data_IF_926004154664
#
_entry.id   IF_926004154664
#
_cell.length_a   1.000
_cell.length_b   1.000
_cell.length_c   1.000
_cell.angle_alpha   90.00
_cell.angle_beta   90.00
_cell.angle_gamma   90.00
#
_symmetry.space_group_name_H-M   'P 1'
#
loop_
_entity.id
_entity.type
_entity.pdbx_description
1 polymer ?
#
# COMPACT_ATOMS: atom_id res chain seq x y z
N UNK A 1 -9.36 -47.30 -68.29
CA UNK A 1 -8.53 -45.78 -68.55
C UNK A 1 -8.91 -45.24 -66.72
N UNK A 2 -8.01 -44.40 -65.84
CA UNK A 2 -7.73 -44.13 -64.57
C UNK A 2 -6.80 -45.30 -63.78
N UNK A 3 -5.68 -45.29 -63.85
CA UNK A 3 -4.99 -45.41 -62.41
C UNK A 3 -5.35 -44.97 -61.02
N UNK A 4 -5.11 -45.29 -59.73
CA UNK A 4 -5.23 -44.34 -58.80
C UNK A 4 -3.90 -45.48 -58.00
N UNK A 5 -3.60 -44.70 -57.88
CA UNK A 5 -1.84 -44.82 -56.69
C UNK A 5 -3.03 -44.77 -55.02
N UNK A 6 -2.09 -45.92 -54.31
CA UNK A 6 -2.85 -45.56 -53.16
C UNK A 6 -1.17 -45.26 -52.24
N UNK A 7 -0.78 -44.08 -52.08
CA UNK A 7 0.23 -43.51 -51.02
C UNK A 7 -0.42 -43.42 -49.62
N UNK A 8 0.36 -44.14 -48.96
CA UNK A 8 0.13 -44.72 -47.30
C UNK A 8 1.11 -43.27 -46.63
N UNK A 9 0.11 -42.73 -45.86
CA UNK A 9 0.31 -41.51 -45.51
C UNK A 9 0.90 -42.54 -43.74
N UNK A 10 1.88 -42.01 -43.35
CA UNK A 10 2.07 -42.35 -41.77
C UNK A 10 1.38 -41.26 -41.23
N UNK A 11 0.31 -41.64 -39.99
CA UNK A 11 0.33 -40.02 -39.55
C UNK A 11 1.21 -40.41 -38.27
N UNK A 12 2.26 -39.15 -38.20
CA UNK A 12 3.28 -38.77 -37.37
C UNK A 12 2.07 -37.90 -36.15
N UNK A 13 2.13 -38.26 -35.15
CA UNK A 13 1.76 -38.15 -33.99
C UNK A 13 2.83 -37.13 -33.45
N UNK A 14 2.12 -35.59 -33.89
CA UNK A 14 2.76 -34.75 -33.69
C UNK A 14 2.43 -34.09 -31.71
N UNK A 15 3.44 -34.74 -30.66
CA UNK A 15 3.29 -34.43 -29.18
C UNK A 15 3.49 -32.90 -29.20
N UNK A 16 2.60 -32.18 -29.14
CA UNK A 16 3.07 -30.55 -28.93
C UNK A 16 3.27 -31.40 -27.24
N UNK A 17 4.84 -30.40 -27.12
CA UNK A 17 4.51 -29.89 -25.53
C UNK A 17 4.64 -28.61 -25.36
N UNK A 18 3.10 -28.86 -24.50
CA UNK A 18 2.90 -27.60 -24.05
C UNK A 18 4.01 -27.30 -23.04
N UNK A 19 4.45 -25.78 -23.83
CA UNK A 19 5.18 -25.14 -22.48
C UNK A 19 4.89 -24.40 -21.89
N UNK A 20 4.02 -24.71 -20.44
CA UNK A 20 4.22 -23.73 -19.72
C UNK A 20 4.18 -22.46 -19.42
N UNK A 21 4.16 -21.59 -20.14
CA UNK A 21 4.95 -20.25 -19.55
C UNK A 21 4.66 -19.88 -17.97
N UNK A 22 5.83 -20.71 -17.58
CA UNK A 22 6.31 -20.14 -16.17
C UNK A 22 5.91 -18.62 -16.09
N UNK A 23 4.58 -17.72 -15.38
CA UNK A 23 4.02 -16.82 -15.09
C UNK A 23 5.10 -16.70 -14.02
N UNK A 24 5.88 -15.36 -13.79
CA UNK A 24 6.85 -15.04 -12.91
C UNK A 24 6.07 -14.57 -12.08
N UNK A 25 6.57 -15.09 -10.52
CA UNK A 25 5.90 -15.16 -9.29
C UNK A 25 6.14 -13.48 -8.73
N UNK A 26 5.04 -12.77 -8.56
CA UNK A 26 5.28 -11.17 -7.61
C UNK A 26 4.75 -11.21 -7.07
N UNK A 27 5.29 -10.53 -6.22
CA UNK A 27 4.77 -10.26 -4.44
C UNK A 27 4.80 -8.79 -4.26
N UNK A 28 3.12 -8.18 -4.22
CA UNK A 28 3.39 -6.67 -4.30
C UNK A 28 3.30 -6.93 -2.26
N UNK A 29 4.02 -5.98 -1.67
CA UNK A 29 4.00 -5.72 -0.48
C UNK A 29 3.88 -4.00 -0.30
N UNK A 30 2.98 -3.86 0.49
CA UNK A 30 1.94 -2.43 0.88
C UNK A 30 3.08 -2.15 2.08
N UNK A 31 3.87 -0.87 1.93
CA UNK A 31 4.34 -0.23 3.01
C UNK A 31 3.24 0.34 4.30
N UNK A 32 2.23 0.00 4.29
CA UNK A 32 1.33 0.65 5.30
C UNK A 32 1.09 -0.80 5.85
N UNK A 33 1.53 -2.00 5.44
CA UNK A 33 0.90 -3.25 6.27
C UNK A 33 2.06 -3.86 6.93
N UNK A 34 3.33 -3.19 6.91
CA UNK A 34 4.22 -2.80 7.47
C UNK A 34 4.02 -3.19 9.11
N UNK A 35 4.70 -4.45 9.62
CA UNK A 35 4.20 -5.01 11.45
C UNK A 35 4.66 -3.94 12.41
N UNK A 36 5.82 -3.48 12.40
CA UNK A 36 6.72 -2.57 12.76
C UNK A 36 6.92 -1.07 12.12
N UNK A 37 6.22 0.20 11.99
CA UNK A 37 6.78 1.47 11.46
C UNK A 37 8.16 2.02 11.72
N UNK A 38 8.06 1.71 13.48
CA UNK A 38 8.94 2.42 13.79
C UNK A 38 9.09 3.73 13.95
N UNK A 39 10.06 4.38 13.54
CA UNK A 39 9.59 6.01 13.70
C UNK A 39 8.77 6.56 12.15
N UNK A 40 8.91 5.24 11.96
CA UNK A 40 7.78 6.13 10.08
C UNK A 40 6.53 6.10 10.20
N UNK A 41 5.78 7.05 9.81
CA UNK A 41 4.27 7.55 10.05
C UNK A 41 3.96 7.53 8.43
N UNK A 42 2.49 6.38 9.23
CA UNK A 42 1.75 6.49 8.08
C UNK A 42 0.83 7.71 7.66
N UNK A 43 0.54 8.00 6.34
CA UNK A 43 -0.19 9.03 6.04
C UNK A 43 -0.95 8.53 4.91
N UNK A 44 -2.54 8.55 5.47
CA UNK A 44 -3.45 8.60 4.52
C UNK A 44 -4.06 9.63 4.14
N UNK A 45 -3.81 11.00 4.32
CA UNK A 45 -4.23 12.30 3.84
C UNK A 45 -4.78 12.42 2.68
N UNK A 46 -3.89 11.68 1.44
CA UNK A 46 -4.28 11.72 0.06
C UNK A 46 -4.46 11.00 -0.53
N UNK A 47 -5.09 9.12 -0.19
CA UNK A 47 -5.32 8.25 -0.76
C UNK A 47 -6.34 8.38 -1.77
N UNK A 48 -7.02 9.15 -2.06
CA UNK A 48 -7.99 9.13 -2.97
C UNK A 48 -7.31 10.19 -4.00
N UNK A 49 -6.36 11.09 -4.35
CA UNK A 49 -5.36 11.55 -4.88
C UNK A 49 -4.72 10.66 -5.60
N UNK A 50 -3.52 10.01 -4.07
CA UNK A 50 -2.83 9.24 -4.45
C UNK A 50 -2.82 7.55 -4.49
N UNK A 51 -3.95 7.14 -4.82
CA UNK A 51 -4.37 5.92 -5.25
C UNK A 51 -3.84 4.68 -3.79
N UNK A 52 -3.10 4.58 -3.22
CA UNK A 52 -2.72 4.63 -1.86
C UNK A 52 -1.85 5.31 -0.76
N UNK A 53 -1.81 4.85 0.70
CA UNK A 53 -1.31 5.06 1.48
C UNK A 53 -0.31 5.27 1.49
N UNK A 54 0.82 5.52 2.46
CA UNK A 54 2.11 5.63 2.20
C UNK A 54 2.89 5.63 3.86
N UNK A 55 4.32 4.91 3.82
CA UNK A 55 4.94 5.45 4.97
C UNK A 55 6.11 6.67 4.90
N UNK A 56 6.03 7.60 5.75
CA UNK A 56 6.42 8.33 5.87
C UNK A 56 7.80 8.88 6.47
N UNK A 57 8.45 9.23 6.25
CA UNK A 57 9.93 9.13 7.73
C UNK A 57 10.28 10.90 7.92
N UNK A 58 9.09 11.23 8.86
CA UNK A 58 9.54 12.68 9.23
C UNK A 58 10.09 12.83 10.42
N UNK A 59 11.55 12.94 10.65
CA UNK A 59 12.33 13.00 11.79
C UNK A 59 12.44 14.38 11.87
N UNK A 60 12.56 15.48 11.46
CA UNK A 60 12.93 17.17 11.37
C UNK A 60 14.14 16.80 10.96
N UNK A 61 14.72 16.16 9.92
CA UNK A 61 16.37 16.61 9.50
C UNK A 61 16.94 15.43 10.43
N UNK A 62 16.60 14.44 11.25
CA UNK A 62 17.09 13.54 11.86
C UNK A 62 16.66 11.74 11.25
N UNK A 63 17.34 10.84 11.50
CA UNK A 63 16.98 10.00 10.51
C UNK A 63 16.07 9.28 11.77
N UNK A 64 14.82 8.88 11.36
CA UNK A 64 13.82 7.71 11.98
C UNK A 64 14.25 6.48 12.56
N UNK A 65 13.77 5.71 13.42
CA UNK A 65 14.06 4.35 13.60
C UNK A 65 13.46 3.44 12.32
N UNK A 66 14.37 2.49 11.60
CA UNK A 66 13.23 1.91 10.62
C UNK A 66 12.06 1.04 10.79
N UNK A 67 11.36 1.09 9.72
CA UNK A 67 9.88 0.58 9.44
C UNK A 67 10.21 -1.32 9.23
N UNK A 68 9.92 -1.86 9.58
CA UNK A 68 10.18 -3.85 9.62
C UNK A 68 9.21 -4.63 9.45
N UNK A 69 9.11 -5.21 8.81
CA UNK A 69 8.26 -6.24 8.59
C UNK A 69 8.73 -7.99 8.05
N UNK A 70 8.29 -9.08 7.74
CA UNK A 70 8.44 -10.15 7.61
C UNK A 70 7.70 -10.50 6.80
N UNK A 71 7.77 -11.17 5.45
CA UNK A 71 7.29 -11.73 4.45
C UNK A 71 7.91 -12.96 4.31
N UNK A 72 6.84 -13.45 3.28
CA UNK A 72 7.12 -15.31 2.93
C UNK A 72 6.73 -14.61 1.51
N UNK A 73 8.13 -15.38 0.46
CA UNK A 73 8.42 -15.12 -0.45
C UNK A 73 7.66 -16.78 -1.11
N UNK A 74 6.96 -17.03 -2.56
CA UNK A 74 6.55 -18.22 -2.78
C UNK A 74 7.88 -19.23 -3.04
N UNK A 75 8.85 -18.90 -3.12
CA UNK A 75 9.98 -19.84 -3.30
C UNK A 75 11.50 -19.25 -3.09
N UNK A 76 12.69 -20.18 -2.70
CA UNK A 76 13.85 -18.83 -2.90
C UNK A 76 14.42 -18.95 -4.43
N UNK A 77 15.45 -17.99 -4.71
CA UNK A 77 15.30 -17.34 -5.78
C UNK A 77 16.16 -16.30 -6.02
N UNK A 78 16.08 -16.27 -6.99
CA UNK A 78 16.36 -13.94 -7.93
C UNK A 78 15.08 -13.33 -7.98
N UNK A 79 15.12 -12.58 -7.14
CA UNK A 79 13.74 -11.45 -7.63
C UNK A 79 14.69 -9.93 -8.22
N UNK A 80 13.71 -9.48 -8.66
CA UNK A 80 13.68 -8.21 -9.27
C UNK A 80 13.39 -7.45 -8.17
N UNK A 81 13.65 -6.25 -7.85
CA UNK A 81 12.99 -5.67 -6.74
C UNK A 81 12.77 -3.99 -7.19
N UNK A 82 11.22 -3.96 -6.54
CA UNK A 82 10.85 -1.98 -6.85
C UNK A 82 10.83 -1.29 -5.78
N UNK A 83 10.51 -0.27 -5.38
CA UNK A 83 9.92 0.39 -4.35
C UNK A 83 9.02 1.58 -4.91
N UNK A 84 7.89 1.74 -4.72
CA UNK A 84 7.07 2.74 -5.15
C UNK A 84 7.30 3.95 -4.24
N UNK A 85 7.82 4.98 -5.00
CA UNK A 85 8.54 6.71 -3.80
C UNK A 85 8.41 7.57 -5.34
N UNK A 86 9.18 8.51 -4.59
CA UNK A 86 9.66 10.12 -5.43
C UNK A 86 10.67 10.74 -4.65
N UNK A 87 11.62 11.54 -5.68
CA UNK A 87 12.07 12.77 -4.99
C UNK A 87 10.83 13.39 -5.01
N UNK A 88 10.38 13.84 -3.42
CA UNK A 88 9.37 14.87 -3.30
C UNK A 88 9.82 16.04 -3.48
N UNK A 89 10.96 16.63 -3.57
CA UNK A 89 11.47 18.32 -3.90
C UNK A 89 11.59 18.45 -5.75
N UNK A 90 11.81 17.05 -6.19
CA UNK A 90 11.90 17.46 -7.89
C UNK A 90 10.69 18.23 -8.19
N UNK A 91 9.61 18.08 -7.84
CA UNK A 91 8.60 19.08 -8.03
C UNK A 91 8.95 21.19 -8.08
N UNK A 92 10.10 20.90 -7.08
CA UNK A 92 10.01 22.72 -7.11
C UNK A 92 11.70 22.66 -7.58
N UNK A 93 12.14 21.29 -8.32
CA UNK A 93 13.69 22.16 -8.60
C UNK A 93 14.49 21.65 -7.36
N UNK A 94 14.40 21.58 -6.23
CA UNK A 94 14.97 21.75 -5.14
C UNK A 94 16.78 21.25 -5.56
N UNK A 95 17.65 21.78 -4.46
CA UNK A 95 18.89 21.28 -4.36
C UNK A 95 18.80 19.96 -3.62
N UNK A 96 19.40 19.11 -4.27
CA UNK A 96 19.64 17.88 -3.20
C UNK A 96 18.16 17.21 -2.88
N UNK A 97 18.22 16.25 -2.18
CA UNK A 97 17.45 14.80 -2.30
C UNK A 97 17.12 14.29 -0.52
N UNK A 98 16.44 15.15 -0.25
CA UNK A 98 16.23 14.96 1.34
C UNK A 98 15.35 13.96 1.81
N UNK A 99 14.58 12.93 1.01
CA UNK A 99 13.44 11.98 1.51
C UNK A 99 14.34 10.60 1.20
N UNK A 100 15.83 10.42 1.22
CA UNK A 100 16.58 9.61 0.80
C UNK A 100 16.46 8.73 2.13
N UNK A 101 16.12 6.72 1.34
CA UNK A 101 16.39 5.90 2.34
C UNK A 101 16.85 4.83 1.41
N UNK A 102 17.14 3.89 2.30
CA UNK A 102 17.13 2.18 2.11
C UNK A 102 16.27 1.37 2.07
N UNK A 103 16.24 0.21 1.55
CA UNK A 103 15.39 -0.97 1.32
C UNK A 103 16.85 -2.00 1.62
N UNK A 104 16.51 -2.84 3.09
CA UNK A 104 17.37 -3.71 3.48
C UNK A 104 16.65 -5.44 3.37
N UNK A 105 17.08 -6.00 2.85
CA UNK A 105 16.60 -7.74 2.72
C UNK A 105 17.32 -8.26 3.59
N UNK A 106 16.92 -8.74 4.30
CA UNK A 106 17.43 -9.64 5.61
C UNK A 106 19.21 -9.13 6.07
N UNK A 107 18.62 -8.03 6.53
CA UNK A 107 19.45 -6.93 7.27
C UNK A 107 20.80 -6.39 6.55
N UNK A 108 20.70 -6.57 5.04
CA UNK A 108 21.71 -6.38 3.65
C UNK A 108 21.22 -5.37 3.13
N UNK A 109 21.55 -4.04 3.10
CA UNK A 109 21.01 -2.73 2.41
C UNK A 109 21.15 -2.79 0.73
N UNK A 110 19.95 -3.09 0.22
CA UNK A 110 20.26 -3.14 -1.33
C UNK A 110 21.62 -1.91 -2.30
N UNK A 111 21.98 -1.69 -2.60
CA UNK A 111 23.21 -1.00 -3.23
C UNK A 111 22.45 0.60 -3.55
N UNK A 112 21.01 0.47 -4.72
CA UNK A 112 20.38 1.85 -4.67
C UNK A 112 19.89 2.48 -3.27
N UNK A 113 20.13 4.05 -3.70
CA UNK A 113 19.39 5.04 -2.46
C UNK A 113 17.95 5.40 -3.18
N UNK A 114 16.85 5.00 -2.78
CA UNK A 114 15.38 5.14 -2.79
C UNK A 114 14.85 7.16 -2.52
N UNK A 115 13.96 7.14 -2.93
CA UNK A 115 14.14 8.85 -2.93
C UNK A 115 14.23 9.76 -3.41
N UNK A 116 14.98 9.56 -4.63
CA UNK A 116 16.23 10.03 -5.14
C UNK A 116 15.90 10.67 -6.06
N UNK A 117 14.92 10.40 -7.25
CA UNK A 117 14.21 10.49 -8.60
C UNK A 117 12.46 10.56 -8.77
N UNK A 118 12.30 11.31 -9.57
CA UNK A 118 11.19 11.57 -10.14
C UNK A 118 10.66 12.34 -9.23
N UNK A 119 9.56 13.57 -10.11
CA UNK A 119 8.73 13.82 -9.31
C UNK A 119 7.21 13.69 -8.76
N UNK A 120 6.91 13.01 -10.00
CA UNK A 120 5.91 11.62 -9.51
C UNK A 120 6.09 10.67 -8.97
N UNK A 121 4.93 10.08 -8.27
CA UNK A 121 5.44 8.61 -8.38
C UNK A 121 5.58 7.55 -9.06
N UNK A 122 6.51 6.82 -8.72
CA UNK A 122 7.04 5.92 -9.74
C UNK A 122 7.63 4.30 -9.37
N UNK A 123 8.04 3.33 -10.15
CA UNK A 123 8.63 2.56 -9.22
C UNK A 123 9.47 2.70 -9.82
N UNK A 124 10.45 2.70 -8.60
CA UNK A 124 12.09 2.96 -8.52
C UNK A 124 12.78 1.53 -8.66
N UNK A 125 13.58 0.97 -9.69
CA UNK A 125 14.00 0.23 -9.49
C UNK A 125 15.15 0.23 -8.73
N UNK A 126 15.49 -1.01 -7.48
CA UNK A 126 16.05 -1.42 -6.82
C UNK A 126 16.87 -3.01 -7.02
N UNK A 127 17.27 -2.99 -8.39
CA UNK A 127 18.14 -3.85 -8.73
C UNK A 127 17.09 -5.44 -8.54
N UNK A 128 18.35 -6.18 -8.32
CA UNK A 128 18.43 -7.76 -8.41
C UNK A 128 18.63 -8.05 -6.82
N UNK A 129 17.96 -9.29 -6.27
CA UNK A 129 18.85 -9.78 -4.71
C UNK A 129 18.39 -11.40 -5.08
N UNK A 130 19.51 -12.46 -4.66
CA UNK A 130 19.33 -13.14 -4.22
C UNK A 130 18.69 -13.98 -2.73
N UNK A 131 17.30 -14.84 -2.70
CA UNK A 131 17.11 -14.83 -2.02
C UNK A 131 16.43 -16.57 -1.51
N UNK A 132 18.12 -17.07 -0.57
CA UNK A 132 17.70 -18.40 0.07
C UNK A 132 16.88 -18.80 0.78
N UNK A 133 16.02 -18.14 1.23
CA UNK A 133 14.93 -18.94 2.24
C UNK A 133 13.63 -18.21 1.49
N UNK A 134 12.28 -18.87 2.15
CA UNK A 134 11.10 -18.20 1.89
C UNK A 134 10.30 -17.25 2.79
N UNK A 135 11.09 -17.10 4.56
CA UNK A 135 10.94 -16.45 5.09
C UNK A 135 11.95 -14.91 4.98
N UNK A 136 11.62 -13.78 4.51
CA UNK A 136 12.68 -12.82 4.64
C UNK A 136 12.21 -11.22 5.11
N UNK A 137 13.21 -11.01 5.88
CA UNK A 137 12.97 -9.37 6.68
C UNK A 137 13.40 -8.34 5.50
N UNK A 138 11.88 -7.47 5.72
CA UNK A 138 12.57 -6.53 5.08
C UNK A 138 12.09 -4.98 6.03
N UNK A 139 13.78 -4.29 5.71
CA UNK A 139 13.29 -2.53 6.22
C UNK A 139 13.93 -1.89 5.83
N UNK A 140 12.59 -0.39 5.93
CA UNK A 140 12.95 0.82 5.35
C UNK A 140 13.92 1.63 6.67
N UNK A 141 15.03 1.28 5.96
CA UNK A 141 16.19 2.59 6.64
C UNK A 141 16.38 4.12 6.23
N UNK A 142 15.83 4.67 6.89
CA UNK A 142 15.75 6.72 6.54
C UNK A 142 17.35 6.67 7.15
N UNK A 143 17.56 7.72 5.74
CA UNK A 143 18.75 8.48 5.76
C UNK A 143 19.10 9.69 6.15
N UNK A 144 18.19 10.66 6.05
CA UNK A 144 18.23 11.67 6.04
C UNK A 144 16.72 12.60 7.62
N UNK A 145 15.88 11.69 7.81
CA UNK A 145 14.92 12.26 8.80
C UNK A 145 14.37 13.21 8.09
N UNK A 146 14.29 13.21 6.80
CA UNK A 146 13.62 14.92 6.37
C UNK A 146 12.59 14.05 4.65
N UNK A 147 11.67 13.58 5.40
CA UNK A 147 10.41 12.95 4.41
C UNK A 147 10.74 11.69 3.38
N UNK A 148 11.29 10.50 3.87
CA UNK A 148 11.40 9.20 2.67
C UNK A 148 10.03 9.35 2.57
N UNK A 149 9.76 8.82 1.60
CA UNK A 149 8.45 7.85 1.07
C UNK A 149 8.63 6.44 0.72
N UNK A 150 8.01 5.78 1.14
CA UNK A 150 7.86 4.51 0.57
C UNK A 150 6.20 4.48 0.32
N UNK A 151 5.21 3.43 -0.19
CA UNK A 151 3.98 3.24 -0.55
C UNK A 151 3.94 1.69 -0.39
N UNK A 152 5.19 1.31 -1.26
CA UNK A 152 5.09 0.01 -1.74
C UNK A 152 5.96 -0.91 -2.15
N UNK A 153 6.41 -2.10 -1.56
CA UNK A 153 8.06 -2.71 -2.47
C UNK A 153 7.19 -4.30 -3.70
N UNK A 154 7.76 -3.98 -4.41
CA UNK A 154 7.06 -5.40 -5.25
C UNK A 154 9.07 -6.35 -5.63
N UNK A 155 8.76 -7.30 -5.11
CA UNK A 155 9.53 -8.57 -5.58
C UNK A 155 9.17 -9.19 -6.95
N UNK A 156 9.43 -9.63 -7.69
CA UNK A 156 9.36 -9.86 -9.11
C UNK A 156 10.74 -10.83 -9.48
N UNK A 157 10.03 -12.39 -10.09
CA UNK A 157 11.13 -13.12 -10.52
C UNK A 157 10.95 -13.29 -12.00
N UNK A 158 9.82 -12.57 -12.39
CA UNK A 158 9.58 -11.91 -13.86
C UNK A 158 10.88 -10.79 -14.16
N UNK A 159 12.00 -11.46 -15.40
CA UNK A 159 12.79 -10.10 -15.49
C UNK A 159 12.34 -8.78 -16.31
N UNK A 160 11.61 -9.09 -16.87
CA UNK A 160 10.88 -7.93 -18.26
C UNK A 160 9.46 -7.44 -17.42
N UNK A 161 9.39 -7.74 -15.94
CA UNK A 161 8.39 -7.02 -15.43
C UNK A 161 7.96 -5.81 -15.38
N UNK A 162 7.43 -5.00 -15.78
CA UNK A 162 7.29 -3.98 -15.91
C UNK A 162 5.64 -3.56 -14.67
N UNK A 163 6.05 -2.77 -13.47
CA UNK A 163 4.86 -2.66 -12.86
C UNK A 163 3.93 -1.49 -13.30
N UNK A 164 2.61 -1.55 -13.17
CA UNK A 164 1.91 -0.54 -13.51
C UNK A 164 1.95 0.97 -13.16
N UNK A 165 1.58 1.58 -13.16
CA UNK A 165 1.74 3.12 -12.58
C UNK A 165 0.81 4.21 -12.12
N UNK A 166 -0.45 3.45 -12.51
CA UNK A 166 -1.76 3.93 -12.86
C UNK A 166 -2.19 4.61 -11.19
N UNK A 167 -2.86 5.78 -10.89
CA UNK A 167 -3.22 6.26 -9.82
C UNK A 167 -4.54 6.08 -9.26
N UNK A 168 -5.44 4.73 -10.00
CA UNK A 168 -6.70 4.98 -9.72
C UNK A 168 -6.50 4.01 -8.23
N UNK A 169 -7.96 4.03 -7.19
CA UNK A 169 -7.64 3.62 -6.11
C UNK A 169 -7.44 2.40 -6.30
N UNK A 170 -6.72 1.50 -5.41
CA UNK A 170 -6.64 -0.10 -5.96
C UNK A 170 -7.10 -0.33 -6.99
N UNK A 171 -5.89 -0.72 -8.20
CA UNK A 171 -6.80 -0.93 -9.70
C UNK A 171 -6.38 -2.46 -9.72
N UNK A 172 -6.89 -3.59 -10.58
CA UNK A 172 -7.25 -4.55 -10.78
C UNK A 172 -6.04 -5.03 -10.06
N UNK A 173 -5.01 -5.06 -10.62
CA UNK A 173 -3.33 -5.86 -10.60
C UNK A 173 -2.97 -5.76 -9.26
N UNK A 174 -3.26 -4.24 -8.84
CA UNK A 174 -2.72 -4.42 -7.21
C UNK A 174 -3.66 -5.45 -6.52
N UNK A 175 -4.87 -5.38 -6.65
CA UNK A 175 -6.41 -6.57 -6.09
C UNK A 175 -5.97 -8.02 -6.06
N UNK A 176 -4.97 -7.83 -7.43
CA UNK A 176 -4.97 -9.28 -7.65
C UNK A 176 -3.50 -9.74 -6.99
N UNK A 177 -2.76 -8.94 -6.89
CA UNK A 177 -1.09 -9.34 -6.22
C UNK A 177 -1.53 -9.03 -4.74
N UNK A 178 -2.22 -8.95 -4.23
CA UNK A 178 -2.95 -8.71 -3.17
C UNK A 178 -3.55 -9.71 -2.81
N UNK A 179 -4.01 -10.83 -3.28
CA UNK A 179 -5.31 -11.47 -2.82
C UNK A 179 -6.53 -10.83 -2.90
N UNK A 180 -7.02 -9.86 -3.04
CA UNK A 180 -8.35 -9.67 -2.56
C UNK A 180 -9.22 -9.52 -3.67
N UNK A 181 -10.55 -9.92 -3.17
CA UNK A 181 -11.72 -10.16 -3.88
C UNK A 181 -11.90 -8.85 -5.34
N UNK A 182 -12.32 -9.28 -6.49
CA UNK A 182 -12.79 -7.79 -7.41
C UNK A 182 -13.41 -7.44 -6.82
N UNK A 183 -14.75 -7.70 -6.13
CA UNK A 183 -15.77 -6.59 -5.82
C UNK A 183 -15.35 -6.93 -4.23
N UNK A 184 -16.55 -5.60 -3.48
CA UNK A 184 -15.93 -5.67 -2.10
C UNK A 184 -17.07 -6.23 -1.53
N UNK A 185 -16.56 -7.11 -0.48
CA UNK A 185 -17.13 -7.77 0.63
C UNK A 185 -19.02 -7.21 0.86
N UNK A 186 -20.01 -7.64 0.68
CA UNK A 186 -20.61 -7.37 1.20
C UNK A 186 -21.57 -7.81 2.53
N UNK A 187 -21.68 -6.68 3.03
CA UNK A 187 -21.90 -6.68 4.67
C UNK A 187 -23.60 -6.04 4.95
N UNK A 188 -24.13 -7.01 5.02
CA UNK A 188 -26.03 -6.61 5.52
C UNK A 188 -26.38 -6.71 7.09
N UNK A 189 -27.32 -6.19 7.06
CA UNK A 189 -28.49 -6.38 8.33
C UNK A 189 -27.67 -5.29 9.10
N UNK A 190 -27.59 -3.65 9.12
CA UNK A 190 -27.44 -2.66 9.44
C UNK A 190 -28.46 -2.04 9.34
N UNK A 191 -28.67 -0.83 10.21
CA UNK A 191 -29.89 0.09 10.48
C UNK A 191 -29.47 1.52 10.24
N UNK A 192 -28.32 1.63 10.34
CA UNK A 192 -27.39 3.06 9.78
C UNK A 192 -26.06 2.65 9.46
N UNK A 193 -25.41 3.25 8.07
CA UNK A 193 -24.50 3.21 7.48
C UNK A 193 -23.44 4.33 7.86
N UNK A 194 -22.60 4.64 8.82
CA UNK A 194 -22.22 5.81 8.93
C UNK A 194 -20.56 5.90 8.25
N UNK A 195 -20.25 7.09 7.64
CA UNK A 195 -19.38 6.58 6.39
C UNK A 195 -18.03 7.96 7.36
N UNK A 196 -17.43 7.47 7.95
CA UNK A 196 -16.35 9.03 8.87
C UNK A 196 -16.28 8.39 10.48
N UNK A 197 -15.49 8.30 10.83
CA UNK A 197 -15.01 8.30 12.37
C UNK A 197 -14.74 10.09 12.40
N UNK A 198 -14.74 10.66 12.40
CA UNK A 198 -14.92 12.20 12.73
C UNK A 198 -15.71 12.50 13.82
N UNK A 199 -15.78 13.73 14.35
CA UNK A 199 -16.84 13.94 15.36
C UNK A 199 -18.39 13.66 15.32
N UNK A 200 -18.24 14.18 14.11
CA UNK A 200 -19.89 13.86 13.35
C UNK A 200 -20.36 12.50 13.52
N UNK A 201 -19.65 12.10 12.67
CA UNK A 201 -19.75 10.49 12.75
C UNK A 201 -19.72 10.04 13.55
N UNK A 202 -18.75 10.06 14.38
CA UNK A 202 -18.84 9.61 16.30
C UNK A 202 -20.26 9.39 16.62
N UNK A 203 -20.52 11.16 16.69
CA UNK A 203 -21.80 11.46 17.59
C UNK A 203 -23.41 10.66 16.93
N UNK A 204 -23.17 10.41 15.60
CA UNK A 204 -24.05 9.86 14.82
C UNK A 204 -24.80 8.45 14.84
N UNK A 205 -23.06 7.87 14.96
CA UNK A 205 -23.12 6.29 15.60
C UNK A 205 -23.39 6.14 16.78
N UNK A 206 -22.44 6.61 17.76
CA UNK A 206 -23.50 6.38 19.62
C UNK A 206 -24.67 6.62 19.63
N UNK A 207 -25.10 7.76 19.21
CA UNK A 207 -26.62 8.73 19.51
C UNK A 207 -27.44 7.18 18.88
N UNK A 208 -27.07 7.12 17.26
CA UNK A 208 -28.07 5.21 16.86
C UNK A 208 -27.88 4.38 17.54
N UNK A 209 -26.87 4.05 17.89
CA UNK A 209 -26.60 2.47 18.67
C UNK A 209 -27.49 2.63 20.22
N UNK A 210 -27.24 3.88 20.54
CA UNK A 210 -27.91 4.06 21.84
C UNK A 210 -29.68 4.37 21.85
N UNK A 211 -30.05 4.20 20.60
CA UNK A 211 -31.58 4.44 20.42
C UNK A 211 -31.45 2.87 19.52
N UNK A 212 -30.94 1.94 19.93
CA UNK A 212 -30.74 0.49 19.36
C UNK A 212 -30.37 0.12 17.97
N UNK A 213 -30.16 1.06 17.19
CA UNK A 213 -30.10 0.64 15.39
C UNK A 213 -28.54 -0.14 15.70
N UNK A 214 -28.73 -1.34 14.61
CA UNK A 214 -27.42 -1.64 14.43
C UNK A 214 -27.05 -0.99 13.40
N UNK A 215 -25.50 -0.35 13.88
CA UNK A 215 -24.88 0.38 13.23
C UNK A 215 -23.32 0.23 12.92
N UNK A 216 -23.32 0.12 11.19
CA UNK A 216 -21.89 0.05 10.53
C UNK A 216 -20.96 1.29 10.66
N UNK A 217 -20.10 1.39 11.56
CA UNK A 217 -18.97 2.81 11.40
C UNK A 217 -18.07 1.98 10.29
N UNK A 218 -18.12 2.71 9.31
CA UNK A 218 -16.75 2.59 8.57
C UNK A 218 -15.98 4.05 8.30
N UNK A 219 -14.72 3.79 8.50
CA UNK A 219 -13.21 4.65 8.76
C UNK A 219 -11.94 3.69 8.03
N UNK A 220 -11.61 4.95 7.15
CA UNK A 220 -10.41 5.09 6.23
C UNK A 220 -9.20 4.92 7.09
N UNK A 221 -9.34 4.78 8.03
CA UNK A 221 -8.01 5.60 8.97
C UNK A 221 -8.02 4.58 10.03
N UNK A 222 -6.78 4.23 10.85
CA UNK A 222 -6.65 3.11 12.03
C UNK A 222 -7.35 4.02 13.01
N UNK A 223 -7.32 5.82 13.30
CA UNK A 223 -7.62 6.51 14.34
C UNK A 223 -9.49 7.10 13.75
N UNK A 224 -9.54 7.18 15.09
CA UNK A 224 -10.76 8.37 15.57
C UNK A 224 -10.96 9.34 15.27
N UNK A 225 -12.01 10.23 15.26
CA UNK A 225 -11.86 12.03 15.81
C UNK A 225 -11.84 13.24 14.79
N UNK A 226 -11.28 12.44 13.64
CA UNK A 226 -11.44 13.30 12.30
C UNK A 226 -9.91 14.07 12.38
N UNK A 227 -10.06 15.39 12.10
CA UNK A 227 -8.93 16.73 12.25
C UNK A 227 -8.94 16.69 13.87
N UNK A 228 -9.49 16.10 15.04
CA UNK A 228 -9.21 16.45 16.02
C UNK A 228 -8.35 14.81 16.36
N UNK A 229 -8.42 13.87 15.69
CA UNK A 229 -7.38 12.91 16.01
C UNK A 229 -6.15 12.98 16.28
N UNK A 230 -5.60 11.60 17.37
CA UNK A 230 -4.56 11.52 17.72
C UNK A 230 -2.96 12.37 16.91
N UNK A 231 -3.37 11.89 15.08
CA UNK A 231 -3.06 12.02 14.33
C UNK A 231 -2.77 14.00 13.84
N UNK A 232 -4.21 14.52 13.89
CA UNK A 232 -4.12 15.49 13.14
C UNK A 232 -4.02 16.43 14.12
N UNK A 233 -4.35 16.07 15.15
CA UNK A 233 -4.70 17.34 16.56
C UNK A 233 -4.91 18.46 16.56
N UNK A 234 -6.22 19.06 15.32
CA UNK A 234 -7.38 20.09 15.18
C UNK A 234 -8.27 19.75 16.35
N UNK A 235 -8.08 19.51 17.27
CA UNK A 235 -8.87 19.49 18.37
C UNK A 235 -10.14 20.71 18.31
N UNK A 236 -11.48 20.40 19.16
CA UNK A 236 -12.76 21.11 18.76
C UNK A 236 -12.44 22.06 19.73
N UNK A 237 -11.38 22.70 20.57
CA UNK A 237 -11.01 23.39 21.29
C UNK A 237 -11.98 24.34 22.24
N UNK A 238 -12.72 23.47 22.77
CA UNK A 238 -14.21 23.72 23.62
C UNK A 238 -14.90 24.32 22.98
N UNK A 239 -15.41 24.30 21.57
CA UNK A 239 -16.49 25.00 20.92
C UNK A 239 -17.60 24.43 20.76
N UNK A 240 -17.96 23.06 22.02
CA UNK A 240 -18.97 22.04 21.89
C UNK A 240 -20.47 22.14 22.09
N UNK A 241 -20.73 23.59 22.95
CA UNK A 241 -21.92 24.38 23.11
C UNK A 241 -21.89 25.14 22.72
N UNK A 242 -22.25 25.54 21.64
CA UNK A 242 -22.71 27.00 20.65
C UNK A 242 -23.95 26.83 19.95
N UNK A 243 -24.43 27.54 19.80
CA UNK A 243 -25.13 28.37 18.95
C UNK A 243 -26.57 27.52 19.42
N UNK A 244 -27.47 27.43 18.58
CA UNK A 244 -29.29 27.17 18.23
C UNK A 244 -29.20 25.86 19.50
N UNK A 245 -28.31 24.47 19.40
CA UNK A 245 -28.60 23.51 19.96
C UNK A 245 -27.42 22.94 20.29
N UNK A 246 -27.30 24.03 21.93
CA UNK A 246 -26.01 23.83 22.46
C UNK A 246 -26.05 22.05 23.09
N UNK A 247 -26.73 21.33 23.44
CA UNK A 247 -26.82 20.14 23.99
C UNK A 247 -26.32 19.27 22.80
N UNK A 248 -26.77 19.42 21.92
CA UNK A 248 -26.14 18.18 20.52
C UNK A 248 -24.91 18.04 20.67
N UNK A 249 -23.63 19.18 20.70
CA UNK A 249 -21.93 18.63 21.53
C UNK A 249 -21.93 18.38 22.27
N UNK A 250 -22.94 17.75 23.36
CA UNK A 250 -22.35 17.18 24.74
C UNK A 250 -22.03 16.04 24.48
N UNK A 251 -22.79 14.66 23.19
CA UNK A 251 -22.20 13.75 23.08
C UNK A 251 -20.59 14.21 22.83
N UNK A 252 -20.09 15.14 22.10
CA UNK A 252 -18.85 15.24 22.10
C UNK A 252 -17.75 15.64 22.90
N UNK A 253 -17.93 15.74 24.17
CA UNK A 253 -17.55 15.28 25.48
C UNK A 253 -17.34 14.35 26.06
N UNK A 254 -18.25 13.39 25.55
CA UNK A 254 -17.96 11.83 25.94
C UNK A 254 -17.19 11.08 24.76
N UNK A 255 -16.07 11.71 24.08
CA UNK A 255 -15.43 10.74 23.47
C UNK A 255 -14.34 11.36 23.63
#
# INVERSE_FOLDING_TARGET
>A
MRTSLRAGGMSGVIMAALVGIAAGESLLIEAESFRDHGGWKLDTQFVDIMGSPYLLAHGLGRPVADAVTEITVPRPGTYRVFVRTKDWVARWKAPGQPGRFQLLINGKPLPETFGTKGAEWFWHDGGTVELTDTQVTLRLHDLTGFDGRCDAILLTTDRDFVPPNDTEVLPRWRRELLGLPEKPVEKTGYDLVVIGGGYSGLGAAISAARMGCKVSLIQDRPVLGGNGSSEVRVWAQGLIRRGRFPRIGEIVEEL
#
